data_IF_811244853974
#
_entry.id   IF_811244853974
#
_cell.length_a   1.000
_cell.length_b   1.000
_cell.length_c   1.000
_cell.angle_alpha   90.00
_cell.angle_beta   90.00
_cell.angle_gamma   90.00
#
_symmetry.space_group_name_H-M   'P 1'
#
loop_
_entity.id
_entity.type
_entity.pdbx_description
1 polymer ?
#
# COMPACT_ATOMS: atom_id res chain seq x y z
N UNK A 1 -10.71 -20.04 4.96
CA UNK A 1 -9.96 -20.58 6.73
C UNK A 1 -10.75 -21.34 7.40
N UNK A 2 -11.89 -21.50 7.46
CA UNK A 2 -12.59 -22.19 8.09
C UNK A 2 -12.80 -21.66 9.88
N UNK A 3 -13.08 -20.46 9.67
CA UNK A 3 -12.94 -19.62 10.90
C UNK A 3 -14.23 -19.49 11.51
N UNK A 4 -14.56 -20.01 12.52
CA UNK A 4 -16.05 -20.00 13.26
C UNK A 4 -16.89 -18.82 13.30
N UNK A 5 -17.89 -18.42 12.63
CA UNK A 5 -18.49 -17.34 12.71
C UNK A 5 -18.72 -16.67 14.06
N UNK A 6 -19.13 -17.16 14.88
CA UNK A 6 -19.62 -16.71 16.06
C UNK A 6 -18.19 -15.69 16.70
N UNK A 7 -16.78 -16.94 16.90
CA UNK A 7 -15.56 -16.16 16.53
C UNK A 7 -15.33 -14.59 16.41
N UNK A 8 -16.43 -14.33 15.17
CA UNK A 8 -15.54 -13.61 14.66
C UNK A 8 -16.55 -12.02 15.44
N UNK A 9 -15.89 -10.91 15.44
CA UNK A 9 -16.78 -9.43 15.83
C UNK A 9 -16.26 -8.12 14.87
N UNK A 10 -17.47 -7.89 13.95
CA UNK A 10 -16.81 -7.31 12.76
C UNK A 10 -17.34 -5.10 13.99
N UNK A 11 -16.50 -4.82 14.08
CA UNK A 11 -15.84 -3.12 14.66
C UNK A 11 -15.98 -1.94 13.79
N UNK A 12 -17.00 -1.01 13.74
CA UNK A 12 -16.91 0.27 13.58
C UNK A 12 -16.21 1.76 14.22
N UNK A 13 -15.61 1.72 14.11
CA UNK A 13 -14.94 3.19 15.48
C UNK A 13 -15.40 4.62 14.12
N UNK A 14 -16.96 5.04 14.64
CA UNK A 14 -17.01 6.13 14.52
C UNK A 14 -17.02 7.62 14.50
N UNK A 15 -15.88 8.39 14.21
CA UNK A 15 -15.66 9.57 14.88
C UNK A 15 -15.89 10.71 14.46
N UNK A 16 -16.80 10.57 13.24
CA UNK A 16 -17.42 11.38 12.01
C UNK A 16 -17.02 11.31 10.63
N UNK A 17 -17.07 11.71 9.88
CA UNK A 17 -16.83 12.02 8.46
C UNK A 17 -16.80 13.23 7.78
N UNK A 18 -15.67 13.17 7.08
CA UNK A 18 -15.45 14.07 6.41
C UNK A 18 -16.29 14.43 4.95
N UNK A 19 -16.92 13.87 4.75
CA UNK A 19 -17.16 13.49 3.68
C UNK A 19 -18.74 13.94 3.53
N UNK A 20 -18.45 15.31 2.72
CA UNK A 20 -19.62 15.86 2.75
C UNK A 20 -21.03 15.80 2.33
N UNK A 21 -21.06 14.69 1.65
CA UNK A 21 -22.05 14.08 0.66
C UNK A 21 -22.91 12.81 1.72
N UNK A 22 -22.16 12.41 2.84
CA UNK A 22 -22.77 11.59 3.61
C UNK A 22 -23.44 12.06 4.90
N UNK A 23 -22.37 13.65 5.11
CA UNK A 23 -23.09 14.74 6.01
C UNK A 23 -24.25 15.44 6.19
N UNK A 24 -25.18 14.95 4.40
CA UNK A 24 -25.69 15.74 4.26
C UNK A 24 -27.12 14.70 4.10
N UNK A 25 -26.77 13.53 3.88
CA UNK A 25 -27.78 12.18 3.62
C UNK A 25 -28.08 11.52 5.00
N UNK A 26 -29.95 12.30 4.83
CA UNK A 26 -30.57 11.76 5.57
C UNK A 26 -30.83 10.38 5.97
N UNK A 27 -29.93 9.45 5.46
CA UNK A 27 -29.70 7.80 5.58
C UNK A 27 -28.58 7.97 5.96
N UNK A 28 -27.93 9.01 6.34
CA UNK A 28 -26.41 8.09 7.01
C UNK A 28 -26.61 7.73 8.49
N UNK A 29 -25.65 7.18 8.50
CA UNK A 29 -26.36 5.54 9.59
C UNK A 29 -25.12 6.55 10.89
N UNK A 30 -23.93 7.10 10.44
CA UNK A 30 -22.94 7.67 11.70
C UNK A 30 -23.07 9.04 12.22
N UNK A 31 -21.81 9.64 12.83
CA UNK A 31 -22.20 10.81 13.71
C UNK A 31 -22.07 11.99 12.91
N UNK A 32 -23.03 13.30 12.80
CA UNK A 32 -23.37 13.96 11.45
C UNK A 32 -22.05 15.36 11.81
N UNK A 33 -21.03 14.88 11.99
CA UNK A 33 -19.64 15.78 12.03
C UNK A 33 -18.38 15.64 11.85
N UNK A 34 -17.57 16.11 11.36
CA UNK A 34 -16.29 16.04 11.25
C UNK A 34 -15.37 14.87 11.69
N UNK A 35 -14.29 14.67 10.77
CA UNK A 35 -13.36 13.96 11.57
C UNK A 35 -12.77 14.32 13.11
N UNK A 36 -13.26 13.76 14.16
CA UNK A 36 -12.06 14.22 15.12
C UNK A 36 -10.74 13.70 14.94
N UNK A 37 -9.85 14.65 15.24
CA UNK A 37 -8.60 14.19 15.04
C UNK A 37 -7.46 14.67 16.37
N UNK A 38 -8.05 15.13 17.21
CA UNK A 38 -7.73 15.42 18.42
C UNK A 38 -7.03 14.41 18.99
N UNK A 39 -6.31 14.41 20.29
CA UNK A 39 -6.68 13.18 21.16
C UNK A 39 -7.59 11.92 21.86
N UNK A 40 -8.29 12.90 21.84
CA UNK A 40 -9.70 11.85 21.76
C UNK A 40 -9.65 10.75 21.13
N UNK A 41 -9.60 10.60 19.69
CA UNK A 41 -8.77 9.54 18.43
C UNK A 41 -8.18 8.59 18.89
N UNK A 42 -7.59 9.33 19.51
CA UNK A 42 -6.13 8.19 20.19
C UNK A 42 -6.57 7.57 21.30
N UNK A 43 -6.81 8.02 22.32
CA UNK A 43 -7.58 7.80 23.44
C UNK A 43 -8.87 6.47 23.10
N UNK A 44 -9.84 7.42 22.32
CA UNK A 44 -10.81 5.96 21.61
C UNK A 44 -10.34 4.48 21.18
N UNK A 45 -9.22 4.53 20.44
CA UNK A 45 -8.83 3.52 19.97
C UNK A 45 -7.61 2.43 20.90
N UNK A 46 -7.30 3.82 21.74
CA UNK A 46 -6.37 2.85 23.13
C UNK A 46 -7.63 2.01 23.83
N UNK A 47 -8.94 2.73 24.16
CA UNK A 47 -9.94 2.17 24.90
C UNK A 47 -10.03 1.23 24.67
N UNK A 48 -10.44 0.98 23.44
CA UNK A 48 -11.08 0.27 22.23
C UNK A 48 -10.36 -1.23 22.48
N UNK A 49 -8.91 -1.02 22.39
CA UNK A 49 -7.97 -2.21 22.43
C UNK A 49 -7.38 -2.85 23.73
N UNK A 50 -8.12 -2.25 24.85
CA UNK A 50 -7.96 -2.57 26.42
C UNK A 50 -9.00 -3.09 26.23
N UNK A 51 -10.12 -2.68 26.00
CA UNK A 51 -11.65 -3.52 26.59
C UNK A 51 -12.17 -4.78 25.81
N UNK A 52 -11.35 -4.67 24.71
CA UNK A 52 -11.10 -5.96 23.60
C UNK A 52 -10.32 -7.09 24.09
N UNK A 53 -9.71 -6.70 24.57
CA UNK A 53 -8.26 -8.18 25.39
C UNK A 53 -8.78 -7.77 26.72
N UNK A 54 -9.60 -7.35 27.52
CA UNK A 54 -9.60 -7.98 28.80
C UNK A 54 -10.87 -8.48 28.92
N UNK A 55 -11.88 -8.00 28.09
CA UNK A 55 -12.82 -9.00 27.76
C UNK A 55 -12.72 -10.35 27.00
N UNK A 56 -11.93 -10.62 25.87
CA UNK A 56 -11.75 -11.60 25.14
C UNK A 56 -10.45 -12.17 25.31
N UNK A 57 -9.29 -11.76 26.02
CA UNK A 57 -7.87 -12.30 25.71
C UNK A 57 -7.31 -11.29 25.76
N UNK A 58 -5.91 -11.06 25.96
CA UNK A 58 -4.71 -10.48 25.29
C UNK A 58 -4.43 -11.04 23.76
N UNK A 59 -4.78 -12.29 23.83
CA UNK A 59 -4.05 -13.28 22.69
C UNK A 59 -5.51 -12.92 21.23
N UNK A 60 -6.91 -12.08 21.49
CA UNK A 60 -7.86 -11.92 20.79
C UNK A 60 -6.76 -11.40 19.62
N UNK A 61 -7.27 -11.93 18.41
CA UNK A 61 -6.33 -10.82 17.00
C UNK A 61 -7.37 -9.89 16.50
N UNK A 62 -6.35 -8.73 16.39
CA UNK A 62 -7.54 -7.53 16.07
C UNK A 62 -6.60 -7.42 14.39
N UNK A 63 -7.32 -7.40 13.88
CA UNK A 63 -7.35 -6.93 12.10
C UNK A 63 -7.64 -5.59 12.16
N UNK A 64 -6.66 -4.40 11.85
CA UNK A 64 -6.83 -2.82 11.09
C UNK A 64 -7.65 -3.06 9.86
N UNK A 65 -8.56 -2.54 9.21
CA UNK A 65 -8.61 -2.23 8.18
C UNK A 65 -9.17 -1.46 7.54
N UNK A 66 -8.95 -0.72 6.27
CA UNK A 66 -9.94 0.52 5.67
C UNK A 66 -9.11 1.94 6.71
N UNK A 67 -7.98 2.12 7.37
CA UNK A 67 -7.69 3.12 8.40
C UNK A 67 -6.95 4.46 6.89
N UNK A 68 -7.01 5.03 7.59
CA UNK A 68 -6.16 6.71 6.54
C UNK A 68 -4.85 6.19 7.04
N UNK A 69 -3.87 6.08 5.92
CA UNK A 69 -2.48 6.47 6.17
C UNK A 69 -1.79 6.82 6.97
N UNK A 70 -1.67 7.89 7.55
CA UNK A 70 -0.89 8.16 8.99
C UNK A 70 -1.38 7.05 9.79
N UNK A 71 -2.64 6.60 10.17
CA UNK A 71 -3.35 6.29 11.33
C UNK A 71 -3.77 4.91 11.09
N UNK A 72 -3.02 4.06 9.66
CA UNK A 72 -2.69 2.59 9.43
C UNK A 72 -1.24 2.07 10.63
N UNK A 73 -0.10 3.43 9.70
CA UNK A 73 0.61 3.03 10.02
C UNK A 73 1.36 3.34 11.49
N UNK A 74 0.83 4.07 12.26
CA UNK A 74 1.10 4.73 13.36
C UNK A 74 0.00 3.65 14.53
N UNK A 75 -1.09 3.23 14.17
CA UNK A 75 -1.41 2.16 15.08
C UNK A 75 -0.79 1.01 15.15
N UNK A 76 -0.28 0.56 13.47
CA UNK A 76 0.30 -0.87 13.64
C UNK A 76 1.49 -0.57 14.42
N UNK A 77 2.55 0.34 14.34
CA UNK A 77 3.70 0.73 15.00
C UNK A 77 3.28 0.71 16.60
N UNK A 78 1.75 1.16 17.14
CA UNK A 78 1.90 1.46 18.65
C UNK A 78 1.88 0.04 19.10
N UNK A 79 0.59 -0.38 18.21
CA UNK A 79 -0.39 -1.89 18.87
C UNK A 79 0.75 -3.31 18.45
N UNK A 80 1.48 -3.24 17.59
CA UNK A 80 1.82 -4.63 17.09
C UNK A 80 2.60 -5.70 18.07
N UNK A 81 3.58 -4.31 19.12
CA UNK A 81 4.33 -5.21 20.24
C UNK A 81 3.66 -5.71 21.55
N UNK A 82 2.48 -5.35 21.45
CA UNK A 82 1.70 -4.76 22.87
C UNK A 82 -0.02 -6.12 22.66
N UNK A 83 0.23 -6.03 21.53
CA UNK A 83 -1.65 -6.74 21.07
C UNK A 83 -1.05 -8.06 20.20
N UNK A 84 -2.16 -9.50 20.09
CA UNK A 84 -2.11 -9.78 18.49
C UNK A 84 -2.68 -8.98 17.42
N UNK A 85 -2.00 -8.44 16.91
CA UNK A 85 -3.13 -7.20 15.56
C UNK A 85 -1.77 -6.94 14.38
N UNK A 86 -2.35 -6.62 13.31
CA UNK A 86 -1.69 -6.54 12.15
C UNK A 86 -2.73 -5.68 11.72
N UNK A 87 -2.34 -5.27 10.24
CA UNK A 87 -3.00 -4.57 9.33
C UNK A 87 -2.94 -5.06 8.17
N UNK A 88 -4.37 -5.61 7.08
CA UNK A 88 -4.52 -5.82 6.11
C UNK A 88 -3.80 -5.23 5.04
N UNK A 89 -4.48 -3.98 4.66
CA UNK A 89 -4.16 -3.07 3.70
C UNK A 89 -2.58 -3.03 3.39
N UNK A 90 -1.64 -3.09 4.92
CA UNK A 90 -0.18 -2.70 4.70
C UNK A 90 0.15 -4.09 4.92
N UNK A 91 0.18 -5.45 5.64
CA UNK A 91 0.78 -6.74 6.10
C UNK A 91 -0.12 -7.30 4.39
N UNK A 92 -1.21 -7.64 5.10
CA UNK A 92 -2.25 -8.51 3.89
C UNK A 92 -1.57 -8.59 2.31
N UNK A 93 -1.83 -6.83 2.13
CA UNK A 93 -1.53 -6.97 0.75
C UNK A 93 -0.32 -6.78 0.41
N UNK A 94 1.03 -7.08 0.71
CA UNK A 94 2.13 -6.96 0.70
C UNK A 94 2.51 -9.00 0.89
N UNK A 95 1.62 -9.22 1.14
CA UNK A 95 1.77 -10.82 1.40
C UNK A 95 1.28 -11.44 -0.38
N UNK A 96 0.03 -10.84 -0.26
CA UNK A 96 -0.36 -11.59 -1.99
C UNK A 96 0.71 -10.37 -2.98
N UNK A 97 0.97 -9.46 -2.90
CA UNK A 97 1.66 -9.06 -3.41
C UNK A 97 3.25 -9.61 -4.02
N UNK A 98 3.74 -9.70 -3.05
CA UNK A 98 4.94 -10.61 -3.19
C UNK A 98 4.44 -12.24 -3.60
N UNK A 99 3.81 -13.08 -3.17
CA UNK A 99 3.34 -14.00 -3.78
C UNK A 99 3.28 -14.33 -5.22
N UNK A 100 2.72 -12.93 -5.51
CA UNK A 100 2.09 -12.78 -7.30
C UNK A 100 3.38 -12.45 -7.89
N UNK A 101 5.23 -11.47 -7.46
CA UNK A 101 6.04 -11.67 -8.03
C UNK A 101 6.82 -13.29 -8.08
N UNK A 102 6.70 -13.88 -6.36
CA UNK A 102 7.76 -14.98 -6.83
C UNK A 102 6.67 -16.06 -7.76
N UNK A 103 5.61 -15.90 -7.81
CA UNK A 103 4.97 -16.61 -8.98
C UNK A 103 5.44 -16.12 -10.33
N UNK A 104 5.52 -15.21 -10.63
CA UNK A 104 6.02 -14.60 -12.09
C UNK A 104 7.15 -14.75 -11.94
N UNK A 105 7.98 -14.68 -11.02
CA UNK A 105 9.57 -15.64 -11.28
C UNK A 105 9.55 -16.20 -12.08
N UNK A 106 8.67 -17.50 -11.66
CA UNK A 106 8.92 -18.88 -12.30
C UNK A 106 8.40 -18.74 -13.77
N UNK A 107 7.82 -18.06 -13.70
CA UNK A 107 7.48 -17.68 -15.27
C UNK A 107 8.18 -17.16 -16.15
N UNK A 108 8.75 -15.86 -15.74
CA UNK A 108 10.37 -15.03 -16.57
C UNK A 108 11.43 -15.42 -16.17
N UNK A 109 11.39 -16.40 -15.61
CA UNK A 109 12.52 -16.65 -15.06
C UNK A 109 14.24 -15.72 -14.67
N UNK A 110 13.42 -14.16 -14.14
CA UNK A 110 14.51 -13.65 -14.13
C UNK A 110 14.25 -13.44 -12.40
N UNK A 111 15.07 -14.08 -11.36
CA UNK A 111 15.39 -13.81 -10.08
C UNK A 111 14.29 -12.18 -9.52
N UNK A 112 14.25 -12.55 -8.18
CA UNK A 112 13.48 -11.58 -7.82
C UNK A 112 14.40 -10.46 -7.59
N UNK A 113 16.00 -10.52 -6.52
CA UNK A 113 17.19 -10.17 -6.68
C UNK A 113 17.35 -9.18 -7.97
N UNK A 114 16.96 -9.34 -9.06
CA UNK A 114 16.73 -8.47 -10.34
C UNK A 114 16.20 -7.53 -11.04
N UNK A 115 15.05 -8.09 -9.96
CA UNK A 115 14.07 -6.84 -10.20
C UNK A 115 13.84 -5.61 -10.08
N UNK A 116 13.48 -4.35 -10.93
CA UNK A 116 12.91 -3.41 -10.47
C UNK A 116 11.67 -3.02 -10.71
N UNK A 117 11.56 -2.71 -9.73
CA UNK A 117 9.87 -2.12 -9.02
C UNK A 117 9.56 -0.93 -9.03
N UNK A 118 8.38 -0.47 -9.94
CA UNK A 118 7.60 0.91 -10.26
C UNK A 118 6.76 0.98 -9.47
N UNK A 119 6.10 1.48 -8.48
CA UNK A 119 4.85 1.64 -7.63
C UNK A 119 4.09 2.83 -8.12
N UNK A 120 2.84 2.57 -8.32
CA UNK A 120 1.83 3.67 -8.99
C UNK A 120 1.31 4.07 -7.43
N UNK A 121 1.67 5.25 -6.45
CA UNK A 121 1.33 5.23 -4.85
C UNK A 121 2.01 5.10 -3.90
N UNK A 122 2.05 5.52 -3.28
CA UNK A 122 3.37 5.76 -2.25
C UNK A 122 2.33 5.63 -0.77
N UNK A 123 1.30 4.66 -0.33
CA UNK A 123 0.87 4.55 0.58
C UNK A 123 0.65 3.35 1.52
N UNK A 124 -0.26 2.88 1.94
CA UNK A 124 -0.13 1.64 2.72
C UNK A 124 0.56 0.76 2.03
N UNK A 125 -0.47 0.54 1.49
CA UNK A 125 -0.01 -0.51 0.17
C UNK A 125 1.17 -1.18 -0.44
N UNK A 126 1.91 0.44 -0.68
CA UNK A 126 3.05 0.21 -1.62
C UNK A 126 4.19 0.24 -0.73
N UNK A 127 3.73 0.75 0.18
CA UNK A 127 5.04 0.49 1.28
C UNK A 127 4.97 -0.36 2.43
N UNK A 128 3.87 -1.03 2.56
CA UNK A 128 4.02 -2.46 2.72
C UNK A 128 4.38 -3.29 1.96
N UNK A 129 4.09 -3.74 0.64
CA UNK A 129 4.60 -4.67 -0.43
C UNK A 129 6.00 -4.08 -0.49
N UNK A 130 6.56 -3.10 -0.88
CA UNK A 130 7.94 -2.61 -0.49
C UNK A 130 8.85 -3.41 0.09
N UNK A 131 8.09 -3.18 1.35
CA UNK A 131 9.22 -3.82 2.91
C UNK A 131 9.74 -5.00 2.15
N UNK A 132 8.00 -5.61 2.54
CA UNK A 132 8.33 -7.13 2.37
C UNK A 132 8.99 -7.76 0.58
N UNK A 133 9.22 -7.00 -0.27
CA UNK A 133 9.68 -7.37 -0.94
C UNK A 133 11.53 -7.09 -0.83
N UNK A 134 11.37 -6.04 -0.39
CA UNK A 134 13.05 -5.80 0.37
C UNK A 134 13.63 -7.06 1.91
N UNK A 135 12.54 -7.34 2.36
CA UNK A 135 13.07 -8.61 2.92
C UNK A 135 13.36 -10.09 2.20
N UNK A 136 12.65 -10.02 1.32
CA UNK A 136 12.16 -11.11 0.40
C UNK A 136 13.66 -11.28 -0.38
N UNK A 137 14.22 -10.10 -0.99
CA UNK A 137 15.49 -10.10 -1.28
C UNK A 137 16.87 -10.17 -0.51
N UNK A 138 16.73 -9.70 0.70
CA UNK A 138 17.63 -10.20 1.68
C UNK A 138 17.82 -11.50 2.35
N UNK A 139 16.70 -12.10 2.54
CA UNK A 139 16.16 -13.68 2.26
C UNK A 139 17.24 -14.35 1.27
N UNK A 140 17.44 -13.52 0.18
CA UNK A 140 18.38 -14.26 -1.25
C UNK A 140 19.42 -13.82 -1.27
N UNK A 141 20.14 -13.34 -0.16
CA UNK A 141 21.51 -12.28 -0.07
C UNK A 141 21.56 -11.12 -0.48
N UNK A 142 20.89 -10.50 -1.45
CA UNK A 142 20.44 -8.73 -1.32
C UNK A 142 21.19 -8.02 -0.40
N UNK A 143 21.99 -7.26 -0.51
CA UNK A 143 21.87 -6.25 0.76
C UNK A 143 20.48 -5.50 0.84
N UNK A 144 20.38 -4.79 2.10
CA UNK A 144 19.04 -3.87 1.96
C UNK A 144 19.75 -2.34 1.35
N UNK A 145 20.59 -2.24 1.43
CA UNK A 145 21.26 -0.50 0.01
C UNK A 145 20.58 -0.94 -1.45
N UNK A 146 20.83 -2.21 -1.26
CA UNK A 146 20.78 -2.82 -3.46
C UNK A 146 19.21 -3.34 -3.35
N UNK A 147 18.90 -3.63 -2.47
CA UNK A 147 16.97 -3.88 -2.60
C UNK A 147 16.33 -2.71 -2.62
N UNK A 148 17.18 -1.85 -1.80
CA UNK A 148 16.27 -0.61 -1.87
C UNK A 148 16.08 0.17 -3.01
N UNK A 149 17.61 0.37 -3.88
CA UNK A 149 17.59 0.82 -4.96
C UNK A 149 17.16 0.29 -6.18
N UNK A 150 16.15 -0.79 -5.86
CA UNK A 150 15.53 -1.56 -6.99
C UNK A 150 13.61 -1.37 -6.98
N UNK A 151 13.46 -0.77 -5.92
CA UNK A 151 12.43 0.01 -5.84
C UNK A 151 12.20 1.42 -5.96
N UNK A 152 11.28 1.73 -7.17
CA UNK A 152 10.77 3.38 -6.80
C UNK A 152 9.40 3.56 -6.81
N UNK A 153 9.13 4.56 -6.51
CA UNK A 153 7.68 4.57 -5.88
C UNK A 153 7.12 6.00 -7.10
N UNK A 154 5.92 6.25 -7.28
CA UNK A 154 5.24 7.44 -8.04
C UNK A 154 3.47 7.46 -7.79
N UNK A 155 3.86 8.76 -6.62
CA UNK A 155 2.29 9.23 -5.79
C UNK A 155 1.65 10.42 -6.78
N UNK A 156 1.13 10.79 -6.08
CA UNK A 156 0.07 12.02 -6.83
C UNK A 156 0.87 13.25 -7.19
N UNK A 157 1.95 13.31 -6.59
CA UNK A 157 2.93 14.39 -6.72
C UNK A 157 4.11 14.03 -7.88
N UNK A 158 4.13 13.06 -7.96
CA UNK A 158 5.27 12.78 -8.99
C UNK A 158 5.97 11.32 -8.58
N UNK A 159 7.29 11.48 -9.05
CA UNK A 159 8.48 10.36 -8.01
C UNK A 159 8.94 11.15 -6.77
N UNK A 160 9.06 9.97 -6.15
CA UNK A 160 9.95 10.32 -4.95
C UNK A 160 11.16 10.26 -5.05
N UNK A 161 11.48 11.38 -5.10
CA UNK A 161 13.19 11.67 -4.94
C UNK A 161 13.80 12.69 -3.71
N UNK A 162 14.90 12.10 -3.75
CA UNK A 162 15.14 13.50 -2.52
C UNK A 162 15.51 14.82 -2.66
N UNK A 163 15.02 15.91 -2.28
CA UNK A 163 14.99 17.00 -2.52
C UNK A 163 13.49 17.68 -3.52
N UNK A 164 12.46 16.90 -3.59
CA UNK A 164 11.23 17.56 -4.19
C UNK A 164 10.09 17.86 -2.97
N UNK A 165 9.68 19.20 -3.58
CA UNK A 165 9.36 20.47 -2.59
C UNK A 165 8.08 19.29 -1.48
N UNK A 166 7.40 17.75 -2.42
CA UNK A 166 6.52 17.84 -1.05
C UNK A 166 7.19 16.37 -0.07
N UNK A 167 6.83 16.38 1.26
CA UNK A 167 6.86 16.18 1.80
C UNK A 167 7.06 14.73 1.46
N UNK A 168 8.07 13.99 2.28
CA UNK A 168 8.26 12.39 2.31
C UNK A 168 8.08 12.35 3.67
N UNK A 169 7.76 11.06 3.57
CA UNK A 169 7.55 10.50 5.60
C UNK A 169 8.45 9.79 6.07
N UNK A 170 8.88 9.41 7.14
CA UNK A 170 9.65 8.40 7.78
C UNK A 170 9.63 6.75 6.88
N UNK A 171 8.67 6.41 6.33
CA UNK A 171 8.21 5.07 5.66
C UNK A 171 8.43 4.97 4.28
N UNK A 172 8.47 6.39 3.59
CA UNK A 172 9.03 6.49 2.46
C UNK A 172 10.54 7.04 2.14
N UNK A 173 11.16 7.53 3.15
CA UNK A 173 12.75 7.75 3.32
C UNK A 173 13.56 6.63 2.86
N UNK A 174 13.01 5.48 2.81
CA UNK A 174 14.29 4.54 1.95
C UNK A 174 14.26 4.03 0.67
N UNK A 175 12.41 4.18 -0.04
CA UNK A 175 12.08 4.41 -1.22
C UNK A 175 12.79 6.10 -1.96
N UNK A 176 13.07 6.67 -1.28
CA UNK A 176 13.18 8.04 -2.20
C UNK A 176 14.66 8.37 -2.24
N UNK A 177 14.83 8.10 -3.96
CA UNK A 177 16.08 8.29 -4.19
C UNK A 177 16.97 9.70 -5.06
N UNK A 178 18.04 9.74 -5.66
CA UNK A 178 18.50 10.31 -6.11
C UNK A 178 17.78 11.00 -7.38
N UNK A 179 17.56 11.83 -7.74
CA UNK A 179 16.66 12.93 -8.89
C UNK A 179 17.47 11.52 -10.60
N UNK A 180 16.68 10.93 -11.51
CA UNK A 180 17.22 10.53 -12.05
C UNK A 180 17.80 12.16 -13.15
N UNK A 181 18.66 12.11 -14.22
CA UNK A 181 18.76 13.17 -14.90
C UNK A 181 17.86 14.02 -15.23
N UNK A 182 16.62 13.23 -15.52
CA UNK A 182 15.70 13.60 -15.86
C UNK A 182 14.66 13.39 -15.04
N UNK A 183 13.66 14.33 -14.33
CA UNK A 183 12.28 14.14 -13.45
C UNK A 183 11.41 13.75 -14.42
N UNK A 184 10.40 12.60 -14.39
CA UNK A 184 9.39 12.02 -14.67
C UNK A 184 8.66 13.29 -14.27
N UNK A 185 7.43 13.77 -15.37
CA UNK A 185 6.25 14.46 -15.18
C UNK A 185 5.00 13.69 -14.72
N UNK A 186 5.26 12.17 -15.72
CA UNK A 186 3.87 11.29 -15.94
C UNK A 186 4.35 10.05 -15.69
N UNK A 187 3.72 9.28 -15.34
CA UNK A 187 3.97 7.60 -15.03
C UNK A 187 4.53 7.13 -16.08
N UNK A 188 4.16 7.17 -17.44
CA UNK A 188 4.48 6.92 -18.60
C UNK A 188 6.02 7.21 -18.86
N UNK A 189 6.14 8.75 -18.59
CA UNK A 189 7.71 9.03 -18.56
C UNK A 189 8.96 8.26 -17.11
N UNK A 190 8.19 8.35 -16.33
CA UNK A 190 8.81 7.25 -15.46
C UNK A 190 9.12 5.74 -15.93
N UNK A 191 7.95 4.99 -16.17
CA UNK A 191 8.34 3.64 -16.51
C UNK A 191 9.70 3.87 -18.11
N UNK A 192 9.44 5.04 -19.07
CA UNK A 192 10.42 5.20 -20.03
C UNK A 192 11.85 5.07 -19.28
N UNK A 193 11.92 6.26 -18.62
CA UNK A 193 13.16 6.27 -18.03
C UNK A 193 13.87 5.65 -17.06
N UNK A 194 13.08 5.02 -16.36
CA UNK A 194 13.51 3.86 -14.90
C UNK A 194 13.68 2.73 -15.62
N UNK A 195 12.74 2.05 -17.02
CA UNK A 195 12.97 0.79 -17.19
C UNK A 195 12.44 0.09 -16.12
N UNK A 196 11.55 -0.15 -15.56
CA UNK A 196 11.19 -1.28 -14.52
C UNK A 196 11.05 -2.56 -15.32
N UNK A 197 11.08 -3.93 -14.53
CA UNK A 197 10.55 -4.95 -14.70
C UNK A 197 8.97 -5.46 -14.61
N UNK A 198 8.23 -4.65 -13.42
CA UNK A 198 7.05 -5.04 -12.60
C UNK A 198 6.89 -3.26 -12.62
N UNK A 199 5.63 -3.07 -12.82
CA UNK A 199 4.57 -2.00 -12.11
C UNK A 199 3.70 -2.54 -11.47
N UNK A 200 3.38 -1.93 -10.41
CA UNK A 200 2.53 -2.20 -9.11
C UNK A 200 1.45 -0.90 -8.83
N UNK A 201 0.00 -0.72 -9.29
CA UNK A 201 -0.55 -0.33 -9.25
C UNK A 201 -1.78 -0.06 -7.92
N UNK A 202 -1.00 0.72 -6.73
CA UNK A 202 -1.97 0.68 -5.54
C UNK A 202 -2.53 1.94 -5.67
N UNK A 203 -2.79 3.09 -6.35
CA UNK A 203 -3.33 4.45 -5.78
C UNK A 203 -4.85 4.53 -5.93
N UNK A 204 -5.54 4.02 -5.76
CA UNK A 204 -6.93 3.99 -5.56
C UNK A 204 -7.68 4.81 -6.53
N UNK A 205 -6.73 5.34 -8.06
CA UNK A 205 -7.27 6.28 -8.35
C UNK A 205 -7.61 6.27 -9.77
N UNK A 206 -8.04 5.07 -10.46
CA UNK A 206 -8.35 4.59 -11.37
C UNK A 206 -7.61 5.02 -12.62
N UNK A 207 -7.53 4.35 -14.04
CA UNK A 207 -7.36 4.17 -15.41
C UNK A 207 -5.52 4.28 -15.56
N UNK A 208 -4.54 4.40 -14.46
CA UNK A 208 -3.40 5.45 -14.86
C UNK A 208 -2.61 4.64 -15.21
N UNK A 209 -2.69 3.16 -15.62
CA UNK A 209 -1.87 2.12 -16.63
C UNK A 209 -2.73 2.48 -17.69
N UNK A 210 -2.46 3.20 -18.22
CA UNK A 210 -2.85 3.39 -19.85
C UNK A 210 -2.02 2.97 -21.00
N UNK A 211 -2.95 2.63 -21.92
CA UNK A 211 -2.29 2.16 -23.02
C UNK A 211 -0.92 2.50 -23.22
N UNK A 212 -0.49 3.73 -23.27
CA UNK A 212 1.07 3.59 -23.84
C UNK A 212 1.55 3.40 -22.13
N UNK A 213 1.29 3.55 -21.22
CA UNK A 213 2.24 2.45 -20.26
C UNK A 213 2.22 1.28 -20.54
N UNK A 214 1.67 0.85 -20.72
CA UNK A 214 1.16 -0.82 -21.04
C UNK A 214 1.87 -1.10 -22.26
N UNK A 215 1.94 -0.18 -23.50
CA UNK A 215 3.05 -0.50 -24.71
C UNK A 215 4.11 -0.57 -23.72
N UNK A 216 4.74 0.41 -23.49
CA UNK A 216 6.15 0.90 -22.73
C UNK A 216 6.65 -0.39 -22.21
N UNK A 217 5.95 -0.67 -20.92
CA UNK A 217 6.10 -2.09 -20.26
C UNK A 217 6.69 -3.11 -21.31
N UNK A 218 5.68 -3.19 -22.28
CA UNK A 218 5.68 -4.22 -23.31
C UNK A 218 7.22 -4.04 -24.30
N UNK A 219 7.60 -2.47 -24.21
CA UNK A 219 8.62 -2.44 -25.14
C UNK A 219 9.46 -2.88 -24.59
N UNK A 220 9.51 -3.08 -23.28
CA UNK A 220 11.35 -2.61 -21.99
C UNK A 220 11.11 -4.29 -21.85
N UNK A 221 10.17 -4.88 -21.78
CA UNK A 221 10.53 -5.96 -21.33
C UNK A 221 9.71 -7.20 -22.07
N UNK A 222 10.39 -8.62 -22.21
CA UNK A 222 9.31 -9.62 -22.81
C UNK A 222 8.14 -10.31 -22.59
N UNK A 223 8.43 -10.30 -21.00
CA UNK A 223 7.40 -10.25 -19.84
C UNK A 223 7.13 -9.55 -19.19
N UNK A 224 6.31 -8.06 -18.82
CA UNK A 224 6.87 -7.91 -18.53
C UNK A 224 5.43 -8.11 -17.06
N UNK A 225 5.79 -7.67 -16.16
CA UNK A 225 4.91 -7.61 -14.71
C UNK A 225 4.02 -6.72 -14.82
N UNK A 226 2.93 -6.57 -14.45
CA UNK A 226 1.69 -5.73 -14.25
C UNK A 226 0.46 -5.64 -13.71
N UNK A 227 0.75 -5.44 -12.38
CA UNK A 227 -0.60 -5.53 -11.34
C UNK A 227 -0.99 -4.30 -11.03
N UNK A 228 -2.52 -4.40 -11.28
CA UNK A 228 -3.33 -3.26 -10.83
C UNK A 228 -4.36 -3.62 -9.53
N UNK A 229 -4.03 -3.57 -8.67
CA UNK A 229 -4.21 -3.88 -7.50
C UNK A 229 -5.33 -3.10 -6.66
N UNK A 230 -5.54 -1.70 -7.21
CA UNK A 230 -6.80 -1.02 -6.81
C UNK A 230 -8.27 -1.33 -6.40
N UNK A 231 -9.06 -1.31 -5.62
CA UNK A 231 -10.29 -1.95 -5.33
C UNK A 231 -11.21 -0.43 -5.12
N UNK A 232 -12.48 -0.29 -5.49
CA UNK A 232 -13.00 -1.57 -6.42
C UNK A 232 -12.11 -1.46 -8.06
N UNK A 233 -13.07 -2.29 -8.58
CA UNK A 233 -13.06 -2.47 -9.99
C UNK A 233 -12.88 -1.20 -10.78
N UNK A 234 -13.33 0.06 -10.51
CA UNK A 234 -13.70 1.24 -11.26
C UNK A 234 -12.23 1.84 -11.00
N UNK A 235 -11.73 1.52 -9.98
CA UNK A 235 -10.35 2.05 -9.40
C UNK A 235 -8.92 1.52 -9.68
N UNK A 236 -9.17 0.08 -10.48
CA UNK A 236 -8.08 -0.68 -11.06
C UNK A 236 -7.83 0.11 -11.89
N UNK A 237 -6.39 0.28 -11.98
CA UNK A 237 -5.61 0.89 -12.69
C UNK A 237 -5.37 0.87 -14.26
N UNK A 238 -5.70 -0.86 -14.61
CA UNK A 238 -6.10 -0.95 -15.90
C UNK A 238 -6.83 -2.65 -15.71
N UNK A 239 -7.76 -2.98 -16.59
CA UNK A 239 -8.45 -4.03 -16.87
C UNK A 239 -7.63 -5.17 -17.37
N UNK A 240 -7.89 -6.63 -17.48
CA UNK A 240 -7.19 -7.76 -17.58
C UNK A 240 -7.06 -7.90 -19.09
N UNK A 241 -8.16 -6.67 -19.85
CA UNK A 241 -8.64 -6.70 -21.24
C UNK A 241 -7.49 -6.22 -22.01
N UNK A 242 -7.24 -4.92 -21.37
CA UNK A 242 -6.07 -4.02 -21.57
C UNK A 242 -4.98 -4.56 -21.43
N UNK A 243 -4.70 -5.09 -20.50
CA UNK A 243 -3.21 -5.25 -20.19
C UNK A 243 -2.22 -6.78 -21.24
#
# INVERSE_FOLDING_TARGET
AGIHPDKCLPVCIDVGTDNPTLLKDPFYMGLYQKRDRSQVYDDLIDEFMEAITDRYGQNTLIQFEDFGNHNAFRFLRKYREKYCTFNDDIQGTASVALAGLLAAQRATGKPLAEQKVLFLGAGEAALGIANLIVMAMMEGGVSAEEAYRRIWMFDKFGLLVQGREQKVDSNQEPFTHQAPEQIPKTFEEAVNILRPSAIIGVAGAGRLFSQDVIKAMASINERPIIFALSNPTVKAECTAEEA
#
